data_IF_198118094263
#
_entry.id   IF_198118094263
#
_cell.length_a   1.000
_cell.length_b   1.000
_cell.length_c   1.000
_cell.angle_alpha   90.00
_cell.angle_beta   90.00
_cell.angle_gamma   90.00
#
_symmetry.space_group_name_H-M   'P 1'
#
loop_
_entity.id
_entity.type
_entity.pdbx_description
1 polymer ?
#
# COMPACT_ATOMS: atom_id res chain seq x y z
N UNK A 1 -3.26 8.86 -20.87
CA UNK A 1 -3.63 8.64 -19.27
C UNK A 1 -1.97 8.38 -18.41
N UNK A 2 -1.53 9.82 -17.66
CA UNK A 2 -0.26 9.15 -17.03
C UNK A 2 -0.24 8.46 -15.66
N UNK A 3 0.19 7.05 -15.37
CA UNK A 3 0.85 6.33 -13.90
C UNK A 3 1.07 7.66 -13.42
N UNK A 4 0.65 7.96 -12.36
CA UNK A 4 1.20 8.40 -10.88
C UNK A 4 2.54 7.84 -10.60
N UNK A 5 3.75 8.66 -10.58
CA UNK A 5 4.95 8.25 -9.80
C UNK A 5 4.67 7.98 -8.20
N UNK A 6 3.65 7.35 -7.81
CA UNK A 6 4.14 6.39 -6.71
C UNK A 6 4.76 5.55 -6.50
N UNK A 7 6.01 5.73 -6.66
CA UNK A 7 7.10 4.76 -6.58
C UNK A 7 7.08 3.80 -4.91
N UNK A 8 6.52 3.19 -4.42
CA UNK A 8 6.13 2.32 -3.73
C UNK A 8 7.40 1.01 -4.80
N UNK A 9 8.61 1.01 -3.91
CA UNK A 9 9.87 0.75 -4.23
C UNK A 9 9.22 -0.76 -4.61
N UNK A 10 9.83 -1.33 -5.73
CA UNK A 10 9.70 -2.25 -6.34
C UNK A 10 10.07 -3.46 -5.45
N UNK A 11 11.20 -3.03 -4.22
CA UNK A 11 11.41 -4.23 -3.45
C UNK A 11 10.52 -4.31 -2.23
N UNK A 12 9.15 -3.45 -2.08
CA UNK A 12 8.22 -3.96 -1.04
C UNK A 12 7.40 -5.16 -1.52
N UNK A 13 7.09 -5.09 -3.14
CA UNK A 13 6.24 -5.53 -3.93
C UNK A 13 7.06 -7.05 -3.95
N UNK A 14 8.10 -7.27 -4.49
CA UNK A 14 8.97 -8.37 -4.74
C UNK A 14 9.43 -8.85 -3.71
N UNK A 15 9.25 -8.31 -1.83
CA UNK A 15 9.57 -9.32 -1.01
C UNK A 15 8.17 -9.94 -0.27
N UNK A 16 6.70 -9.10 -0.86
CA UNK A 16 5.76 -9.69 -0.34
C UNK A 16 5.34 -10.95 -0.85
N UNK A 17 5.95 -10.80 -2.67
CA UNK A 17 5.44 -11.73 -3.82
C UNK A 17 6.14 -13.15 -3.67
N UNK A 18 7.80 -13.03 -3.42
CA UNK A 18 8.21 -13.94 -2.70
C UNK A 18 8.06 -14.97 -1.71
N UNK A 19 7.36 -14.19 -1.01
CA UNK A 19 6.52 -15.03 0.44
C UNK A 19 5.62 -16.09 0.03
N UNK A 20 5.02 -15.99 -0.77
CA UNK A 20 3.89 -16.85 -1.10
C UNK A 20 3.70 -18.06 -1.87
N UNK A 21 4.69 -18.62 -2.21
CA UNK A 21 5.07 -20.01 -2.43
C UNK A 21 5.40 -21.12 -0.93
N UNK A 22 5.53 -20.89 -0.05
CA UNK A 22 5.68 -21.91 0.66
C UNK A 22 3.96 -21.95 2.07
N UNK A 23 3.58 -22.83 2.02
CA UNK A 23 2.26 -23.36 2.97
C UNK A 23 2.09 -22.74 4.56
N UNK A 24 1.25 -21.70 4.25
CA UNK A 24 0.50 -22.12 6.10
C UNK A 24 1.15 -21.34 6.89
N UNK A 25 2.80 -21.58 7.51
CA UNK A 25 3.39 -21.03 9.03
C UNK A 25 3.34 -19.35 8.59
N UNK A 26 3.12 -19.28 6.99
CA UNK A 26 3.70 -17.73 6.09
C UNK A 26 3.09 -16.46 6.10
N UNK A 27 1.72 -16.43 6.86
CA UNK A 27 1.08 -14.99 6.81
C UNK A 27 1.43 -14.47 8.02
N UNK A 28 2.05 -15.04 9.28
CA UNK A 28 2.60 -14.29 10.35
C UNK A 28 3.97 -13.36 9.93
N UNK A 29 5.03 -14.39 9.10
CA UNK A 29 6.35 -14.08 8.80
C UNK A 29 6.28 -13.48 7.63
N UNK A 30 5.15 -13.23 6.81
CA UNK A 30 5.05 -12.33 5.34
C UNK A 30 4.40 -10.89 6.44
N UNK A 31 3.39 -11.14 7.45
CA UNK A 31 2.99 -9.81 7.92
C UNK A 31 4.22 -9.22 9.00
N UNK A 32 5.13 -10.06 9.51
CA UNK A 32 6.01 -9.04 10.06
C UNK A 32 7.15 -8.68 9.13
N UNK A 33 7.33 -9.34 8.14
CA UNK A 33 8.36 -8.40 6.91
C UNK A 33 7.70 -7.45 6.40
N UNK A 34 6.74 -6.89 6.12
CA UNK A 34 5.63 -6.21 5.45
C UNK A 34 5.70 -5.11 6.79
N UNK A 35 5.74 -5.16 8.11
CA UNK A 35 6.12 -4.34 9.39
C UNK A 35 7.17 -3.57 9.25
N UNK A 36 8.18 -4.58 9.12
CA UNK A 36 9.60 -4.19 8.74
C UNK A 36 9.77 -3.14 7.85
N UNK A 37 9.06 -3.55 6.55
CA UNK A 37 9.84 -2.80 5.51
C UNK A 37 8.84 -1.21 5.44
N UNK A 38 7.88 -1.37 6.25
CA UNK A 38 6.99 -0.09 6.51
C UNK A 38 8.05 0.69 6.77
N UNK A 39 8.32 0.27 8.94
CA UNK A 39 9.51 0.89 9.45
C UNK A 39 10.28 1.27 8.53
N UNK A 40 11.47 0.58 7.99
CA UNK A 40 12.30 1.03 6.61
C UNK A 40 12.15 1.94 5.68
N UNK A 41 10.87 2.11 5.45
CA UNK A 41 10.29 3.33 4.77
C UNK A 41 9.60 4.29 5.54
N UNK A 42 9.93 4.06 6.71
CA UNK A 42 9.89 5.70 7.85
C UNK A 42 8.22 5.96 8.09
N UNK A 43 7.65 4.74 8.31
CA UNK A 43 6.44 4.61 8.41
C UNK A 43 6.43 4.23 9.94
N UNK A 44 5.28 5.53 11.04
CA UNK A 44 5.49 5.52 12.12
C UNK A 44 4.97 4.05 12.68
N UNK A 45 5.69 3.89 14.04
CA UNK A 45 5.26 2.53 14.31
C UNK A 45 4.26 2.56 14.73
N UNK A 46 2.93 2.86 15.42
CA UNK A 46 1.44 2.91 15.58
C UNK A 46 0.79 2.84 14.23
N UNK A 47 0.86 3.67 12.85
CA UNK A 47 0.32 3.08 11.71
C UNK A 47 0.78 1.54 11.05
N UNK A 48 2.46 1.69 11.33
CA UNK A 48 2.92 0.07 10.78
C UNK A 48 2.20 -1.30 11.56
N UNK A 49 1.30 -1.14 13.20
CA UNK A 49 1.63 -2.00 13.67
C UNK A 49 -0.53 -2.08 13.46
N UNK A 50 -1.18 -1.12 13.00
CA UNK A 50 -2.50 -0.91 12.93
C UNK A 50 -2.40 -1.38 11.14
N UNK A 51 -1.87 -1.15 10.35
CA UNK A 51 -1.95 -1.78 9.19
C UNK A 51 -1.65 -3.30 9.21
N UNK A 52 -0.72 -3.71 10.17
CA UNK A 52 -0.39 -5.77 9.80
C UNK A 52 -1.62 -6.18 10.46
N UNK A 53 -2.17 -5.36 11.60
CA UNK A 53 -3.34 -5.75 12.47
C UNK A 53 -4.69 -5.90 11.51
N UNK A 54 -4.84 -4.38 10.01
CA UNK A 54 -5.90 -4.92 9.54
C UNK A 54 -5.51 -6.01 8.19
N UNK A 55 -4.74 -6.13 7.83
CA UNK A 55 -4.52 -6.94 6.88
C UNK A 55 -4.25 -8.48 7.61
N UNK A 56 -3.51 -8.73 8.97
CA UNK A 56 -4.27 -9.79 9.94
C UNK A 56 -5.86 -10.24 9.31
N UNK A 57 -6.46 -9.24 9.81
CA UNK A 57 -8.26 -9.67 10.10
C UNK A 57 -8.80 -10.18 9.01
N UNK A 58 -8.39 -8.99 7.51
CA UNK A 58 -8.52 -9.82 6.31
C UNK A 58 -8.72 -10.62 6.20
N UNK A 59 -7.11 -11.48 6.14
CA UNK A 59 -6.49 -12.22 5.83
C UNK A 59 -7.08 -13.60 6.43
N UNK A 60 -7.51 -13.83 7.61
CA UNK A 60 -8.16 -14.70 8.44
C UNK A 60 -9.72 -14.70 8.11
N UNK A 61 -10.80 -13.47 7.85
CA UNK A 61 -11.79 -13.48 8.10
C UNK A 61 -12.25 -13.39 6.39
N UNK A 62 -11.50 -13.71 5.67
CA UNK A 62 -11.98 -13.80 3.92
C UNK A 62 -12.08 -15.70 3.85
N UNK A 63 -13.61 -15.87 3.23
CA UNK A 63 -13.22 -17.71 3.07
C UNK A 63 -12.39 -17.88 2.01
N UNK A 64 -11.50 -18.38 1.82
CA UNK A 64 -10.48 -18.58 0.91
C UNK A 64 -11.24 -19.04 -0.71
N UNK A 65 -11.56 -17.73 -1.84
CA UNK A 65 -12.32 -17.77 -2.39
C UNK A 65 -11.80 -19.33 -3.50
N UNK A 66 -12.11 -20.36 -3.84
CA UNK A 66 -11.35 -21.77 -4.81
C UNK A 66 -11.00 -20.94 -6.16
N UNK A 67 -10.96 -19.84 -6.62
CA UNK A 67 -10.61 -19.16 -7.33
C UNK A 67 -9.05 -18.34 -7.91
N UNK A 68 -8.16 -18.79 -6.32
CA UNK A 68 -7.26 -18.07 -6.29
C UNK A 68 -6.33 -18.09 -5.39
N UNK A 69 -5.09 -18.19 -5.23
CA UNK A 69 -4.44 -19.02 -4.81
C UNK A 69 -3.97 -18.12 -3.22
N UNK A 70 -3.78 -18.50 -2.15
CA UNK A 70 -4.33 -17.84 -1.31
C UNK A 70 -2.73 -16.45 -1.10
N UNK A 71 -1.88 -16.57 -1.65
CA UNK A 71 -1.22 -15.69 -1.44
C UNK A 71 -1.22 -14.48 -2.77
N UNK A 72 -2.20 -14.63 -3.72
CA UNK A 72 -2.38 -13.98 -4.52
C UNK A 72 -3.68 -12.81 -3.76
N UNK A 73 -4.26 -13.68 -2.82
CA UNK A 73 -4.99 -13.26 -2.26
C UNK A 73 -4.46 -12.11 -1.09
N UNK A 74 -3.21 -12.55 -0.26
CA UNK A 74 -2.62 -11.61 0.48
C UNK A 74 -1.91 -10.38 0.13
N UNK A 75 -1.53 -10.58 -1.04
CA UNK A 75 -1.16 -9.34 -2.17
C UNK A 75 -2.12 -8.84 -2.04
N UNK A 76 -3.68 -9.17 -2.88
CA UNK A 76 -4.41 -8.06 -3.06
C UNK A 76 -5.00 -7.49 -1.72
N UNK A 77 -4.98 -7.88 -0.32
CA UNK A 77 -5.22 -7.38 0.75
C UNK A 77 -4.46 -6.11 1.25
N UNK A 78 -3.41 -6.41 1.17
CA UNK A 78 -2.07 -5.62 1.51
C UNK A 78 -2.03 -4.11 0.77
N UNK A 79 -2.22 -5.07 -0.77
CA UNK A 79 -2.64 -3.70 -1.31
C UNK A 79 -3.44 -2.50 -1.34
N UNK A 80 -5.05 -3.33 -1.28
CA UNK A 80 -6.14 -2.64 -1.18
C UNK A 80 -5.83 -1.73 0.73
N UNK A 81 -5.36 -2.44 1.76
CA UNK A 81 -5.19 -1.55 2.85
C UNK A 81 -3.71 -0.74 2.49
N UNK A 82 -3.09 -0.58 1.74
CA UNK A 82 -1.99 0.45 1.73
C UNK A 82 -3.01 1.62 0.70
N UNK A 83 -3.76 1.40 -0.02
CA UNK A 83 -4.59 2.50 -1.19
C UNK A 83 -5.04 3.05 0.44
N UNK A 84 -6.19 2.37 1.07
CA UNK A 84 -7.06 2.83 2.42
C UNK A 84 -6.22 3.96 3.29
N UNK A 85 -5.25 2.98 3.31
CA UNK A 85 -4.15 3.77 4.35
C UNK A 85 -3.48 5.58 4.05
N UNK A 86 -3.51 5.66 2.43
CA UNK A 86 -3.04 6.59 1.49
C UNK A 86 -4.17 7.62 1.15
N UNK A 87 -5.42 6.62 0.60
CA UNK A 87 -6.73 8.00 0.73
C UNK A 87 -7.31 8.55 1.72
N UNK A 88 -7.49 7.45 3.01
CA UNK A 88 -8.49 7.46 3.99
C UNK A 88 -9.72 7.15 3.45
N UNK A 89 -10.94 7.55 4.26
CA UNK A 89 -11.95 7.20 3.99
C UNK A 89 -13.12 8.51 2.86
N UNK A 90 -12.12 9.14 2.55
CA UNK A 90 -12.16 10.34 1.67
C UNK A 90 -12.10 9.60 -0.07
N UNK A 91 -12.95 9.82 -0.53
CA UNK A 91 -12.76 9.80 -2.37
C UNK A 91 -11.50 10.41 -2.63
N UNK A 92 -10.85 9.23 -3.47
CA UNK A 92 -9.74 9.91 -3.98
C UNK A 92 -9.55 11.10 -4.75
N UNK A 93 -9.29 12.14 -4.32
CA UNK A 93 -9.55 13.73 -4.32
C UNK A 93 -9.22 13.83 -5.86
N UNK A 94 -10.52 14.37 -6.59
CA UNK A 94 -10.45 15.20 -7.90
C UNK A 94 -9.96 16.75 -7.47
N UNK A 95 -9.11 17.02 -8.13
CA UNK A 95 -8.73 18.42 -7.99
C UNK A 95 -9.34 19.41 -8.21
N UNK A 96 -10.37 20.13 -7.20
CA UNK A 96 -11.16 20.92 -7.61
C UNK A 96 -10.70 22.26 -7.86
N UNK A 97 -11.48 22.69 -9.30
CA UNK A 97 -10.25 23.52 -10.42
C UNK A 97 -12.15 24.34 -10.47
N UNK A 98 -12.77 25.43 -9.08
CA UNK A 98 -13.50 25.50 -9.99
C UNK A 98 -13.63 27.05 -10.42
N UNK A 99 -12.77 27.78 -10.34
CA UNK A 99 -12.26 28.68 -11.18
C UNK A 99 -11.55 29.28 -12.12
N UNK A 100 -10.89 29.27 -13.35
CA UNK A 100 -9.92 29.64 -14.02
C UNK A 100 -9.28 31.31 -13.63
N UNK A 101 -8.39 31.44 -13.80
CA UNK A 101 -7.11 30.54 -13.77
C UNK A 101 -6.87 29.89 -12.11
N UNK A 102 -6.76 28.92 -12.21
CA UNK A 102 -6.39 28.01 -10.63
C UNK A 102 -5.17 28.06 -10.58
N UNK A 103 -4.02 28.92 -9.70
CA UNK A 103 -2.83 28.41 -9.56
C UNK A 103 -2.84 26.96 -8.60
N UNK A 104 -1.64 26.33 -8.84
CA UNK A 104 -1.18 25.10 -8.25
C UNK A 104 0.10 25.61 -7.94
N UNK A 105 0.28 25.07 -6.69
CA UNK A 105 1.65 25.64 -6.08
C UNK A 105 2.40 24.14 -5.91
N UNK A 106 2.90 23.67 -6.70
CA UNK A 106 3.88 22.38 -6.25
C UNK A 106 5.39 22.30 -5.23
N UNK A 107 4.79 21.83 -4.23
CA UNK A 107 5.46 21.73 -3.42
C UNK A 107 6.14 20.61 -2.87
N UNK A 108 7.39 20.88 -2.45
CA UNK A 108 8.84 19.78 -1.74
C UNK A 108 10.02 19.13 -1.80
N UNK A 109 10.67 18.72 -1.00
CA UNK A 109 12.16 18.51 -1.38
C UNK A 109 12.63 18.26 -2.47
N UNK A 110 14.55 18.12 -2.97
CA UNK A 110 14.52 17.67 -4.39
C UNK A 110 14.86 16.47 -4.70
N UNK A 111 14.46 16.15 -5.34
CA UNK A 111 14.11 14.89 -5.98
C UNK A 111 12.36 14.46 -5.42
N UNK A 112 11.76 15.03 -5.21
CA UNK A 112 10.08 14.58 -5.11
C UNK A 112 9.36 14.46 -6.03
N UNK A 113 9.66 14.80 -7.30
CA UNK A 113 9.33 14.69 -8.05
C UNK A 113 8.27 15.87 -8.72
N UNK A 114 8.50 17.31 -8.38
CA UNK A 114 7.75 18.47 -8.55
C UNK A 114 7.66 18.53 -9.80
N UNK A 115 9.03 18.58 -10.84
CA UNK A 115 9.26 18.57 -11.94
C UNK A 115 8.47 17.69 -13.09
N UNK A 116 8.41 16.25 -12.31
CA UNK A 116 7.77 15.32 -13.08
C UNK A 116 6.70 15.28 -13.23
N UNK A 117 5.48 15.85 -12.29
CA UNK A 117 4.54 16.25 -12.46
C UNK A 117 3.65 17.02 -13.07
#
# INVERSE_FOLDING_TARGET
MKKSPFLIRPSLISKVGNFVDSETNDVKTALREVRVALLEADVSLPIARDFVKAVHEKATGQAVTKSVTPGQQVIKIVHDELVHVLTGDTDPGVLKVDNPPAPILMVGLQGSGKTTT
#
